data_IF_820553466769
#
_entry.id   IF_820553466769
#
_cell.length_a   1.000
_cell.length_b   1.000
_cell.length_c   1.000
_cell.angle_alpha   90.00
_cell.angle_beta   90.00
_cell.angle_gamma   90.00
#
_symmetry.space_group_name_H-M   'P 1'
#
loop_
_entity.id
_entity.type
_entity.pdbx_description
1 polymer ?
#
# COMPACT_ATOMS: atom_id res chain seq x y z
N UNK A 1 -0.34 -11.97 -1.11
CA UNK A 1 0.86 -10.41 -0.83
C UNK A 1 1.85 -10.90 0.05
N UNK A 2 2.59 -10.08 -0.41
CA UNK A 2 4.20 -10.12 0.40
C UNK A 2 4.30 -9.78 1.91
N UNK A 3 3.26 -9.26 2.27
CA UNK A 3 3.40 -9.10 3.65
C UNK A 3 2.09 -8.56 4.83
N UNK A 4 2.55 -8.09 5.70
CA UNK A 4 1.15 -7.65 6.71
C UNK A 4 1.65 -6.57 7.03
N UNK A 5 0.46 -5.08 6.94
CA UNK A 5 1.02 -3.75 7.33
C UNK A 5 -0.03 -3.56 8.58
N UNK A 6 1.15 -2.57 9.36
CA UNK A 6 0.34 -2.43 10.34
C UNK A 6 0.63 -0.93 10.68
N UNK A 7 -0.42 -0.25 11.49
CA UNK A 7 -0.39 0.98 12.15
C UNK A 7 0.73 0.70 13.53
N UNK A 8 1.46 1.20 13.59
CA UNK A 8 2.10 1.75 14.70
C UNK A 8 2.32 3.55 14.63
N UNK A 9 3.33 4.02 16.25
CA UNK A 9 3.79 5.42 16.49
C UNK A 9 5.23 5.06 16.90
N UNK A 10 6.10 6.21 16.37
CA UNK A 10 6.92 6.03 16.63
C UNK A 10 7.22 7.72 17.02
N UNK A 11 8.15 7.82 17.75
CA UNK A 11 8.59 9.63 18.17
C UNK A 11 7.35 10.17 18.64
N UNK A 12 5.66 9.81 18.70
CA UNK A 12 4.58 10.42 19.03
C UNK A 12 4.02 10.33 17.53
N UNK A 13 4.82 10.12 16.26
CA UNK A 13 4.01 9.99 15.02
C UNK A 13 3.68 8.67 14.50
N UNK A 14 2.57 8.66 13.69
CA UNK A 14 1.68 7.38 13.15
C UNK A 14 2.80 6.88 11.94
N UNK A 15 2.87 5.68 12.03
CA UNK A 15 4.11 5.33 11.15
C UNK A 15 3.17 3.78 10.60
N UNK A 16 3.69 2.88 9.01
CA UNK A 16 3.52 1.79 9.02
C UNK A 16 4.34 1.00 9.42
N UNK A 17 4.05 -0.17 10.07
CA UNK A 17 4.84 -1.24 9.58
C UNK A 17 4.38 -2.47 8.76
N UNK A 18 5.42 -2.82 7.76
CA UNK A 18 5.52 -3.78 6.66
C UNK A 18 5.83 -4.93 7.25
N UNK A 19 5.16 -5.81 7.69
CA UNK A 19 6.24 -7.90 8.04
C UNK A 19 6.05 -8.48 7.26
N UNK A 20 7.03 -8.80 6.41
CA UNK A 20 7.23 -9.57 5.06
C UNK A 20 6.80 -10.83 5.84
N UNK A 21 6.08 -12.26 5.12
CA UNK A 21 5.78 -13.18 5.33
C UNK A 21 6.32 -14.13 4.19
N UNK A 22 6.09 -15.38 5.01
CA UNK A 22 6.80 -16.47 3.56
C UNK A 22 5.93 -17.70 3.71
N UNK A 23 4.35 -17.59 4.06
CA UNK A 23 3.31 -18.12 3.96
C UNK A 23 3.22 -18.59 2.40
N UNK A 24 2.77 -19.90 1.62
CA UNK A 24 2.93 -20.22 0.57
C UNK A 24 1.90 -19.68 -0.59
N UNK A 25 1.84 -19.29 -1.32
CA UNK A 25 1.30 -18.33 -2.31
C UNK A 25 1.80 -19.17 -3.61
N UNK A 26 0.32 -19.62 -4.21
CA UNK A 26 -0.30 -20.54 -5.21
C UNK A 26 0.77 -19.89 -6.63
N UNK A 27 0.72 -18.46 -6.50
CA UNK A 27 1.20 -18.13 -7.67
C UNK A 27 2.69 -16.81 -7.52
N UNK A 28 3.00 -16.96 -6.30
CA UNK A 28 4.54 -17.02 -6.50
C UNK A 28 5.09 -17.43 -5.77
N UNK A 29 6.94 -17.86 -6.29
CA UNK A 29 7.88 -17.99 -5.99
C UNK A 29 8.47 -17.07 -5.50
N UNK A 30 8.68 -16.10 -4.31
CA UNK A 30 9.40 -15.35 -4.53
C UNK A 30 10.57 -15.37 -3.34
N UNK A 31 12.22 -15.36 -3.88
CA UNK A 31 13.04 -14.82 -3.10
C UNK A 31 13.43 -13.79 -2.29
N UNK A 32 14.33 -13.30 -1.97
CA UNK A 32 14.16 -12.51 -1.06
C UNK A 32 13.15 -11.22 -1.19
N UNK A 33 12.22 -11.46 -0.73
CA UNK A 33 11.39 -10.76 -1.12
C UNK A 33 11.21 -9.18 -0.25
N UNK A 34 12.24 -8.97 0.85
CA UNK A 34 12.48 -7.64 1.37
C UNK A 34 13.55 -6.94 0.67
N UNK A 35 14.21 -7.95 -0.25
CA UNK A 35 15.18 -7.40 -1.28
C UNK A 35 14.41 -6.49 -2.51
N UNK A 36 13.28 -7.69 -2.76
CA UNK A 36 12.48 -6.91 -4.14
C UNK A 36 11.70 -5.61 -3.37
N UNK A 37 10.91 -5.21 -2.42
CA UNK A 37 10.22 -4.27 -2.08
C UNK A 37 10.94 -3.31 -2.15
N UNK A 38 12.52 -3.49 -1.51
CA UNK A 38 13.14 -2.48 -1.33
C UNK A 38 14.05 -1.80 -3.08
N UNK A 39 13.78 -3.27 -3.65
CA UNK A 39 14.33 -2.84 -5.41
C UNK A 39 13.27 -1.91 -5.91
N UNK A 40 11.93 -2.34 -5.52
CA UNK A 40 10.65 -1.77 -6.38
C UNK A 40 10.27 -0.36 -5.97
N UNK A 41 10.59 0.08 -4.43
CA UNK A 41 10.88 1.24 -4.18
C UNK A 41 11.18 2.53 -4.80
N UNK A 42 12.99 1.96 -4.94
CA UNK A 42 13.62 2.58 -5.91
C UNK A 42 13.34 2.73 -7.11
N UNK A 43 13.07 1.85 -7.73
CA UNK A 43 12.73 1.96 -8.98
C UNK A 43 11.33 3.10 -9.16
N UNK A 44 10.05 2.85 -8.04
CA UNK A 44 9.00 4.08 -8.35
C UNK A 44 9.51 5.61 -7.74
N UNK A 45 10.24 5.26 -7.19
CA UNK A 45 11.06 6.36 -6.49
C UNK A 45 11.81 7.22 -7.66
N UNK A 46 12.44 6.81 -8.50
CA UNK A 46 13.08 7.53 -9.29
C UNK A 46 12.29 8.00 -11.06
N UNK A 47 11.01 7.42 -10.76
CA UNK A 47 10.03 7.62 -11.71
C UNK A 47 9.37 8.43 -11.50
N UNK A 48 9.61 8.98 -10.20
CA UNK A 48 8.53 10.36 -9.92
C UNK A 48 7.11 9.74 -9.33
N UNK A 49 7.22 8.25 -9.04
CA UNK A 49 5.19 7.89 -8.44
C UNK A 49 5.87 8.67 -6.65
N UNK A 50 4.27 9.41 -6.66
CA UNK A 50 4.22 9.69 -5.31
C UNK A 50 3.94 8.09 -4.28
N UNK A 51 5.08 7.95 -3.26
CA UNK A 51 5.06 7.19 -2.54
C UNK A 51 5.56 7.61 -0.79
N UNK A 52 4.53 6.78 0.18
CA UNK A 52 5.23 7.19 1.23
C UNK A 52 7.16 6.80 1.56
N UNK A 53 7.34 7.63 2.60
CA UNK A 53 8.83 7.88 2.47
C UNK A 53 9.28 6.57 3.12
N UNK A 54 10.35 5.44 2.95
CA UNK A 54 10.75 4.36 3.78
C UNK A 54 11.53 5.00 4.96
N UNK A 55 11.06 4.77 5.85
CA UNK A 55 12.04 5.44 7.41
C UNK A 55 13.28 4.69 7.81
N UNK A 56 12.31 3.32 7.63
CA UNK A 56 13.40 2.07 8.36
C UNK A 56 12.90 1.29 7.35
N UNK A 57 14.32 0.37 7.52
CA UNK A 57 14.45 -1.04 7.52
C UNK A 57 15.27 -2.03 8.11
N UNK A 58 14.57 -3.30 8.93
CA UNK A 58 15.59 -4.26 9.68
C UNK A 58 15.17 -5.54 8.71
N UNK A 59 16.24 -5.85 7.87
CA UNK A 59 16.51 -6.75 7.02
C UNK A 59 16.15 -8.28 7.48
N UNK A 60 17.08 -8.24 8.95
CA UNK A 60 16.98 -9.82 9.81
C UNK A 60 15.54 -10.11 10.20
N UNK A 61 14.93 -9.21 10.56
CA UNK A 61 13.65 -9.57 10.63
C UNK A 61 12.25 -9.34 9.61
N UNK A 62 13.03 -9.11 8.53
CA UNK A 62 12.24 -8.65 7.02
C UNK A 62 11.25 -7.68 7.62
N UNK A 63 11.42 -6.56 7.72
CA UNK A 63 10.26 -5.15 8.67
C UNK A 63 11.05 -4.23 7.50
N UNK A 64 9.79 -3.55 7.02
CA UNK A 64 9.75 -1.90 6.72
C UNK A 64 9.23 -1.16 7.75
N UNK A 65 9.61 0.26 7.69
CA UNK A 65 8.68 1.39 8.29
C UNK A 65 8.97 2.30 7.23
N UNK A 66 7.42 2.53 7.13
CA UNK A 66 7.26 3.24 6.00
C UNK A 66 6.32 4.61 6.65
N UNK A 67 6.60 5.98 5.79
CA UNK A 67 5.73 6.56 6.39
C UNK A 67 3.79 6.88 6.43
N UNK A 68 3.38 7.24 7.36
CA UNK A 68 1.65 6.75 7.43
C UNK A 68 1.24 8.11 6.30
N UNK A 69 0.77 7.50 5.31
CA UNK A 69 -0.37 8.49 4.55
C UNK A 69 -1.46 8.97 5.33
N UNK A 70 -1.91 10.08 6.01
CA UNK A 70 -3.18 10.17 7.08
C UNK A 70 -4.28 10.67 5.59
N UNK A 71 -5.36 10.01 5.12
CA UNK A 71 -6.27 10.01 3.80
C UNK A 71 -7.14 8.97 4.20
N UNK A 72 -7.75 8.51 3.11
CA UNK A 72 -9.00 8.09 2.58
C UNK A 72 -8.24 7.08 1.58
N UNK A 73 -8.78 5.47 1.47
CA UNK A 73 -8.35 5.06 -0.01
C UNK A 73 -9.19 5.31 -0.92
N UNK A 74 -8.93 5.36 -2.35
CA UNK A 74 -9.75 5.58 -3.21
C UNK A 74 -11.20 4.54 -3.07
N UNK A 75 -10.77 3.14 -2.27
CA UNK A 75 -11.73 2.04 -2.23
C UNK A 75 -12.87 2.88 -1.47
N UNK A 76 -12.53 3.43 -0.28
CA UNK A 76 -13.28 3.90 0.46
C UNK A 76 -14.24 5.18 0.10
N UNK A 77 -13.47 5.73 -0.74
CA UNK A 77 -13.91 7.28 -1.77
C UNK A 77 -15.03 6.81 -3.27
N UNK A 78 -14.37 5.67 -3.80
CA UNK A 78 -15.28 5.21 -4.27
C UNK A 78 -16.81 4.90 -3.76
N UNK A 79 -16.76 3.55 -3.08
CA UNK A 79 -17.97 3.08 -1.96
C UNK A 79 -19.00 4.28 -1.54
N UNK A 80 -18.07 5.33 -1.08
CA UNK A 80 -19.01 6.44 -0.47
C UNK A 80 -19.39 7.50 -1.74
N UNK A 81 -19.10 7.78 -2.77
CA UNK A 81 -19.64 8.58 -4.31
C UNK A 81 -18.66 9.54 -3.68
N UNK A 82 -17.49 9.66 -3.01
CA UNK A 82 -17.10 11.20 -2.78
C UNK A 82 -15.73 10.76 -3.75
N UNK A 83 -15.52 10.26 -4.64
CA UNK A 83 -13.71 9.92 -4.85
C UNK A 83 -13.67 11.43 -6.10
N UNK A 84 -12.57 12.53 -5.84
CA UNK A 84 -12.27 13.74 -6.95
C UNK A 84 -12.15 13.17 -7.84
N UNK A 85 -12.29 13.72 -9.19
CA UNK A 85 -11.81 13.63 -10.43
C UNK A 85 -10.38 13.45 -10.83
N UNK A 86 -9.94 14.45 -9.84
CA UNK A 86 -8.19 14.70 -9.51
C UNK A 86 -7.68 13.48 -9.18
N UNK A 87 -8.33 12.66 -8.45
CA UNK A 87 -7.70 11.01 -8.16
C UNK A 87 -7.05 10.84 -9.50
N UNK A 88 -8.33 10.52 -10.55
CA UNK A 88 -8.66 9.71 -11.75
C UNK A 88 -7.48 10.69 -12.69
N UNK A 89 -7.42 11.73 -12.75
CA UNK A 89 -6.33 12.21 -13.76
C UNK A 89 -4.87 12.38 -12.73
N UNK A 90 -4.50 12.14 -11.67
CA UNK A 90 -3.22 12.24 -10.42
C UNK A 90 -3.13 10.16 -11.02
N UNK A 91 -3.55 9.55 -11.10
CA UNK A 91 -3.10 7.95 -11.13
C UNK A 91 -3.14 7.98 -12.87
N UNK A 92 -3.75 8.26 -13.77
CA UNK A 92 -2.99 8.48 -15.39
C UNK A 92 -1.87 9.36 -15.54
N UNK A 93 -1.44 10.00 -14.69
CA UNK A 93 0.02 11.28 -15.05
C UNK A 93 0.61 9.96 -14.33
N UNK A 94 0.42 9.26 -12.96
CA UNK A 94 1.49 8.14 -13.27
C UNK A 94 1.65 6.89 -14.20
N UNK A 95 0.45 6.86 -15.08
CA UNK A 95 0.68 5.93 -15.99
C UNK A 95 1.95 5.80 -16.95
N UNK A 96 2.00 7.45 -17.63
CA UNK A 96 2.94 7.69 -18.17
C UNK A 96 4.62 6.97 -18.06
N UNK A 97 5.30 7.62 -17.14
CA UNK A 97 6.42 7.72 -16.31
C UNK A 97 6.36 5.69 -15.98
N UNK A 98 5.05 5.02 -15.70
CA UNK A 98 5.13 3.58 -15.15
C UNK A 98 5.65 2.81 -16.94
N UNK A 99 4.70 3.26 -17.57
CA UNK A 99 4.56 2.26 -19.03
C UNK A 99 5.91 2.42 -19.28
N UNK A 100 6.61 3.81 -19.87
CA UNK A 100 7.93 4.21 -20.41
C UNK A 100 8.94 3.27 -19.52
N UNK A 101 8.31 2.95 -18.52
CA UNK A 101 9.65 2.02 -17.82
C UNK A 101 9.52 0.24 -17.41
N UNK A 102 8.41 0.02 -18.75
CA UNK A 102 7.70 -0.80 -18.45
C UNK A 102 7.53 -1.59 -17.07
N UNK A 103 6.70 -0.74 -16.43
CA UNK A 103 6.58 -1.05 -15.21
C UNK A 103 4.84 -1.33 -14.93
N UNK A 104 4.29 -2.06 -14.73
CA UNK A 104 2.72 -1.91 -14.31
C UNK A 104 2.92 -2.33 -12.62
N UNK A 105 1.71 -1.54 -11.96
CA UNK A 105 1.93 -1.35 -10.52
C UNK A 105 0.54 -2.37 -10.35
N UNK A 106 0.06 -2.46 -9.30
CA UNK A 106 -1.44 -3.06 -8.70
C UNK A 106 -1.93 -1.43 -8.67
N UNK A 107 -3.19 -1.67 -9.64
CA UNK A 107 -3.79 -0.31 -9.80
C UNK A 107 -5.28 -0.62 -8.74
N UNK A 108 -5.10 -1.54 -7.36
CA UNK A 108 -6.32 -1.82 -7.02
C UNK A 108 -6.34 -0.59 -6.07
N UNK A 109 -7.67 -0.28 -5.95
CA UNK A 109 -7.77 1.34 -5.27
C UNK A 109 -7.88 1.00 -3.83
N UNK A 110 -7.86 -0.12 -3.35
CA UNK A 110 -6.99 -0.08 -1.87
C UNK A 110 -5.49 0.20 -1.49
N UNK A 111 -4.77 -0.20 -2.74
CA UNK A 111 -3.64 0.49 -2.85
C UNK A 111 -3.32 2.52 -2.83
N UNK A 112 -4.28 3.04 -2.93
CA UNK A 112 -4.15 4.39 -3.15
C UNK A 112 -4.47 5.10 -2.02
N UNK A 113 -4.55 6.06 -1.54
CA UNK A 113 -4.34 7.24 -0.45
C UNK A 113 -4.41 8.17 -0.91
N UNK A 114 -5.62 9.12 -0.70
CA UNK A 114 -5.59 10.56 -1.17
C UNK A 114 -5.42 11.71 0.29
N UNK A 115 -4.14 12.21 -0.15
CA UNK A 115 -3.70 12.86 1.47
C UNK A 115 -3.38 14.45 1.05
N UNK A 116 -4.51 15.64 1.22
CA UNK A 116 -4.17 17.18 1.09
C UNK A 116 -4.44 17.15 -0.20
N UNK A 117 -4.88 16.50 -1.21
CA UNK A 117 -5.24 16.78 -2.63
C UNK A 117 -3.84 16.24 -3.39
N UNK A 118 -3.06 14.96 -2.51
CA UNK A 118 -2.05 14.86 -3.96
C UNK A 118 -2.37 12.97 -3.01
N UNK A 119 -2.56 12.30 -4.53
CA UNK A 119 -2.68 11.04 -4.70
C UNK A 119 -1.70 9.96 -4.42
N UNK A 120 -0.93 9.54 -3.42
CA UNK A 120 0.20 8.63 -2.73
C UNK A 120 -0.53 6.40 -3.40
N UNK A 121 0.86 6.50 -3.95
CA UNK A 121 0.26 4.94 -4.15
C UNK A 121 1.31 4.12 -3.01
N UNK A 122 0.35 3.41 -2.26
CA UNK A 122 1.39 2.80 -0.70
C UNK A 122 1.32 1.53 -0.72
N UNK A 123 1.39 0.77 -1.54
CA UNK A 123 2.19 -0.45 -1.73
C UNK A 123 3.38 -0.05 -2.78
N UNK A 124 4.77 -0.87 -2.59
CA UNK A 124 5.66 -0.79 -3.46
C UNK A 124 6.04 -1.89 -4.44
N UNK A 125 4.94 -2.90 -4.51
CA UNK A 125 4.89 -3.65 -5.71
C UNK A 125 5.31 -3.15 -7.31
N UNK A 126 6.30 -3.43 -8.12
CA UNK A 126 6.27 -3.23 -9.30
C UNK A 126 6.38 -4.92 -10.00
N UNK A 127 5.23 -4.64 -10.98
CA UNK A 127 5.35 -5.63 -12.46
C UNK A 127 5.73 -5.63 -13.20
N UNK A 128 6.05 -6.39 -14.22
CA UNK A 128 6.80 -6.12 -15.82
C UNK A 128 4.83 -5.64 -16.14
N UNK A 129 5.05 -4.73 -17.60
CA UNK A 129 4.40 -4.05 -18.17
C UNK A 129 3.65 -5.42 -19.09
N UNK A 130 2.39 -4.84 -18.92
CA UNK A 130 1.21 -6.02 -19.61
C UNK A 130 0.34 -4.91 -19.74
N UNK A 131 0.25 -4.94 -20.99
CA UNK A 131 -1.43 -4.25 -21.90
C UNK A 131 -2.62 -4.56 -20.94
N UNK A 132 -2.77 -6.26 -20.65
CA UNK A 132 -3.84 -6.75 -20.03
C UNK A 132 -4.48 -6.03 -18.78
N UNK A 133 -3.10 -5.93 -17.56
CA UNK A 133 -2.75 -5.58 -16.50
C UNK A 133 -2.86 -4.03 -16.10
N UNK A 134 -2.82 -3.41 -17.03
CA UNK A 134 -2.90 -1.89 -17.25
C UNK A 134 -3.95 -0.75 -16.53
N UNK A 135 -3.60 0.43 -15.61
CA UNK A 135 -4.91 1.20 -15.50
C UNK A 135 -6.58 1.31 -16.77
N UNK A 136 -5.68 1.44 -17.95
CA UNK A 136 -7.03 1.81 -18.47
C UNK A 136 -8.20 0.20 -18.73
N UNK A 137 -7.34 -0.65 -19.13
CA UNK A 137 -7.63 -2.39 -19.23
C UNK A 137 -8.26 -3.08 -17.86
N UNK A 138 -7.39 -2.68 -17.06
CA UNK A 138 -7.93 -3.57 -15.72
C UNK A 138 -8.37 -2.64 -14.68
N UNK A 139 -6.83 -1.60 -14.44
CA UNK A 139 -7.40 -0.53 -13.07
C UNK A 139 -8.86 -0.14 -12.97
N UNK A 140 -9.03 0.58 -13.92
CA UNK A 140 -10.44 1.98 -14.10
C UNK A 140 -11.64 0.80 -13.78
N UNK A 141 -11.82 -0.67 -13.98
CA UNK A 141 -13.14 -1.11 -13.40
C UNK A 141 -13.49 -0.97 -11.95
N UNK A 142 -12.16 -0.48 -10.92
CA UNK A 142 -12.22 -0.71 -9.50
C UNK A 142 -12.76 0.90 -9.47
N UNK A 143 -12.22 1.87 -10.41
CA UNK A 143 -12.11 3.35 -9.67
C UNK A 143 -13.01 3.92 -9.80
N UNK A 144 -14.81 3.23 -10.01
CA UNK A 144 -15.84 3.91 -9.93
C UNK A 144 -16.92 2.77 -9.90
N UNK A 145 -17.99 2.89 -9.31
CA UNK A 145 -19.00 1.46 -9.20
C UNK A 145 -19.70 0.82 -9.90
N UNK A 146 -18.53 0.33 -10.67
CA UNK A 146 -19.09 -0.66 -11.59
C UNK A 146 -19.32 -1.67 -11.29
N UNK A 147 -19.38 -2.98 -12.16
CA UNK A 147 -20.31 -4.34 -11.37
C UNK A 147 -19.49 -5.06 -11.11
N UNK A 148 -17.83 -5.21 -11.58
CA UNK A 148 -16.82 -5.72 -10.96
C UNK A 148 -16.83 -5.04 -9.39
N UNK A 149 -16.71 -3.70 -9.11
CA UNK A 149 -16.10 -3.01 -7.85
C UNK A 149 -17.48 -3.52 -7.06
N UNK A 150 -18.62 -3.39 -7.30
CA UNK A 150 -19.57 -3.74 -5.96
C UNK A 150 -19.93 -5.14 -6.02
N UNK A 151 -19.39 -6.10 -7.26
CA UNK A 151 -19.08 -7.18 -6.36
C UNK A 151 -18.16 -7.44 -5.58
N UNK A 152 -17.06 -6.61 -6.20
CA UNK A 152 -15.63 -7.03 -4.79
C UNK A 152 -15.96 -6.25 -3.53
N UNK A 153 -16.92 -5.08 -3.39
CA UNK A 153 -17.52 -5.04 -2.39
C UNK A 153 -18.01 -5.71 -1.46
N UNK A 154 -18.95 -6.04 -1.97
CA UNK A 154 -20.11 -7.12 -0.97
C UNK A 154 -19.18 -9.06 -0.45
N UNK A 155 -18.28 -9.02 -1.98
CA UNK A 155 -17.73 -10.18 -1.37
C UNK A 155 -16.83 -10.05 0.24
N UNK A 156 -16.32 -8.44 0.14
CA UNK A 156 -15.17 -7.61 0.80
C UNK A 156 -15.62 -6.83 1.96
N UNK A 157 -17.08 -6.83 2.36
CA UNK A 157 -17.45 -5.78 3.47
C UNK A 157 -16.63 -5.04 4.52
N UNK A 158 -15.55 -6.23 5.26
CA UNK A 158 -14.82 -5.88 5.89
C UNK A 158 -13.49 -4.86 5.69
N UNK A 159 -13.04 -5.01 3.99
CA UNK A 159 -11.83 -4.21 4.41
C UNK A 159 -12.01 -2.81 4.84
N UNK A 160 -11.24 -2.04 5.57
CA UNK A 160 -10.94 -0.89 6.30
C UNK A 160 -9.68 -0.47 5.93
N UNK A 161 -9.32 1.09 6.07
CA UNK A 161 -7.89 1.88 5.90
C UNK A 161 -7.28 1.25 7.38
N UNK A 162 -6.01 1.37 7.48
CA UNK A 162 -5.21 1.33 8.29
C UNK A 162 -5.56 2.14 9.33
N UNK A 163 -5.82 3.46 9.09
CA UNK A 163 -6.49 4.12 9.85
C UNK A 163 -7.50 3.81 11.49
N UNK A 164 -8.27 2.72 10.81
CA UNK A 164 -9.37 2.08 11.76
C UNK A 164 -8.82 0.84 12.23
N UNK A 165 -7.77 0.41 12.04
CA UNK A 165 -7.25 -0.66 12.55
C UNK A 165 -6.61 -0.34 14.28
N UNK A 166 -6.65 -1.62 15.00
CA UNK A 166 -5.93 -1.10 15.94
C UNK A 166 -4.33 -0.89 15.50
N UNK A 167 -3.80 -0.38 16.85
CA UNK A 167 -2.62 -0.20 17.28
C UNK A 167 -2.28 -1.47 17.08
N UNK A 168 -0.12 -1.47 16.71
CA UNK A 168 -0.17 -2.88 17.11
C UNK A 168 0.51 -3.22 17.78
N UNK A 169 0.17 -5.06 17.91
CA UNK A 169 0.11 -5.40 19.33
C UNK A 169 0.77 -6.96 19.21
N UNK A 170 1.30 -7.64 20.03
CA UNK A 170 2.21 -8.71 20.28
C UNK A 170 3.76 -8.89 19.69
N UNK A 171 4.43 -9.52 19.17
CA UNK A 171 5.36 -9.75 18.97
C UNK A 171 5.92 -8.34 18.22
N UNK A 172 5.41 -8.12 17.17
CA UNK A 172 5.49 -7.13 16.38
C UNK A 172 5.73 -5.56 17.21
N UNK A 173 4.66 -5.87 17.85
CA UNK A 173 4.72 -4.80 19.11
C UNK A 173 5.99 -4.22 19.99
N UNK A 174 6.57 -5.38 20.85
CA UNK A 174 7.48 -5.91 21.38
C UNK A 174 8.57 -4.93 20.72
N UNK A 175 8.92 -5.87 18.81
CA UNK A 175 9.94 -5.30 18.42
C UNK A 175 10.24 -3.72 18.17
N UNK A 176 8.95 -3.06 18.01
CA UNK A 176 8.84 -1.51 17.97
C UNK A 176 8.90 -0.96 19.30
N UNK A 177 9.09 -1.46 20.31
CA UNK A 177 9.49 -1.25 21.69
C UNK A 177 10.76 -0.98 22.44
N UNK A 178 11.30 -2.15 21.78
CA UNK A 178 12.51 -2.74 22.00
C UNK A 178 13.47 -1.62 20.75
N UNK A 179 13.00 -1.44 19.55
CA UNK A 179 13.75 -0.85 18.65
C UNK A 179 13.86 0.65 18.85
N UNK A 180 12.56 1.41 19.40
CA UNK A 180 12.51 2.34 18.93
C UNK A 180 11.44 3.62 20.56
N UNK A 181 11.68 3.07 21.14
CA UNK A 181 11.22 3.19 22.74
C UNK A 181 10.02 3.26 22.73
N UNK A 182 9.11 2.98 21.65
CA UNK A 182 7.61 3.16 21.11
C UNK A 182 6.68 2.79 22.48
N UNK A 183 5.65 3.78 23.23
CA UNK A 183 4.98 3.00 24.26
C UNK A 183 3.96 1.64 23.44
N UNK A 184 3.90 0.72 24.33
CA UNK A 184 2.62 -0.55 23.35
C UNK A 184 1.18 -0.61 24.37
N UNK A 185 0.49 0.27 23.82
CA UNK A 185 -0.93 0.13 24.78
C UNK A 185 -1.26 -1.15 24.56
N UNK A 186 -1.26 -1.84 25.49
CA UNK A 186 -1.80 -3.51 25.91
C UNK A 186 -3.44 -3.26 25.65
N UNK A 187 -3.67 -3.69 24.32
CA UNK A 187 -4.91 -4.19 24.73
C UNK A 187 -5.70 -5.62 24.93
N UNK A 188 -5.52 -5.42 26.17
CA UNK A 188 -6.82 -7.28 27.04
C UNK A 188 -7.87 -7.74 26.23
#
# INVERSE_FOLDING_TARGET
KGGYSYLAERDGARVVLKQIHHEPCAYYQFGNKIEAELRDYDRLKRIGIPLPKMLDVDKDNERIIKEYIDGDTVYEMVLEDRLPATCLEQVRAMCGPLYAANINIDYFPTNFILQDGALYYVDYECNEYMEEWNFENWGVKYWSKTPEFLKYAEEHLHISNLKNRPLLSGRAAKWCHEKWQVPVEEYS
#
